data_IF_950891124180
#
_entry.id   IF_950891124180
#
_cell.length_a   1.000
_cell.length_b   1.000
_cell.length_c   1.000
_cell.angle_alpha   90.00
_cell.angle_beta   90.00
_cell.angle_gamma   90.00
#
_symmetry.space_group_name_H-M   'P 1'
#
loop_
_entity.id
_entity.type
_entity.pdbx_description
1 polymer ?
#
# COMPACT_ATOMS: atom_id res chain seq x y z
N UNK A 1 26.74 -7.39 -1.65
CA UNK A 1 26.29 -6.22 -2.71
C UNK A 1 24.59 -6.34 -2.31
N UNK A 2 23.64 -5.69 -1.31
CA UNK A 2 22.68 -4.90 -1.09
C UNK A 2 21.98 -4.18 -2.53
N UNK A 3 21.19 -5.31 -3.10
CA UNK A 3 20.11 -4.47 -3.93
C UNK A 3 19.26 -3.85 -3.73
N UNK A 4 19.92 -2.27 -4.00
CA UNK A 4 19.20 -1.04 -3.38
C UNK A 4 17.53 -1.01 -3.71
N UNK A 5 17.18 -1.35 -5.32
CA UNK A 5 15.94 -2.28 -5.35
C UNK A 5 15.12 -3.07 -5.04
N UNK A 6 15.58 -4.04 -4.07
CA UNK A 6 14.75 -4.86 -3.09
C UNK A 6 14.55 -3.86 -1.90
N UNK A 7 15.18 -3.36 -1.29
CA UNK A 7 15.19 -2.28 0.08
C UNK A 7 14.20 -1.39 -0.22
N UNK A 8 14.08 -0.94 -1.09
CA UNK A 8 13.37 0.62 -1.29
C UNK A 8 11.81 -0.08 -1.28
N UNK A 9 11.65 -0.70 -2.35
CA UNK A 9 10.54 -1.40 -2.74
C UNK A 9 9.75 -2.39 -1.44
N UNK A 10 10.76 -3.06 -0.54
CA UNK A 10 9.98 -3.95 0.76
C UNK A 10 9.56 -2.34 1.76
N UNK A 11 10.42 -1.24 1.81
CA UNK A 11 10.66 0.18 2.53
C UNK A 11 8.80 0.89 2.44
N UNK A 12 8.85 0.85 0.62
CA UNK A 12 7.42 1.25 0.59
C UNK A 12 6.40 0.39 0.41
N UNK A 13 6.31 -0.66 0.46
CA UNK A 13 5.07 -2.33 0.55
C UNK A 13 4.82 -1.33 2.15
N UNK A 14 5.64 -1.54 2.93
CA UNK A 14 5.82 -1.61 4.68
C UNK A 14 4.80 -0.04 4.91
N UNK A 15 5.33 0.94 4.63
CA UNK A 15 5.01 2.11 4.60
C UNK A 15 3.35 2.26 3.89
N UNK A 16 2.76 1.73 2.57
CA UNK A 16 1.52 1.30 2.45
C UNK A 16 0.70 0.70 3.39
N UNK A 17 1.28 -0.15 4.10
CA UNK A 17 0.54 -1.24 4.87
C UNK A 17 0.18 -0.65 6.18
N UNK A 18 1.58 0.08 6.61
CA UNK A 18 0.77 1.32 7.95
C UNK A 18 0.27 2.38 7.81
N UNK A 19 0.27 2.82 6.63
CA UNK A 19 -0.53 4.44 6.58
C UNK A 19 -2.42 3.67 6.15
N UNK A 20 -2.39 2.11 5.33
CA UNK A 20 -3.64 1.50 5.26
C UNK A 20 -4.04 1.38 6.97
N UNK A 21 -3.33 1.10 7.56
CA UNK A 21 -3.97 0.50 8.74
C UNK A 21 -4.05 1.18 9.76
N UNK A 22 -3.42 2.60 9.71
CA UNK A 22 -3.91 3.68 10.42
C UNK A 22 -4.79 4.73 10.25
N UNK A 23 -4.90 4.56 8.84
CA UNK A 23 -6.26 4.85 8.15
C UNK A 23 -7.82 4.15 8.69
N UNK A 24 -7.51 2.77 9.31
CA UNK A 24 -8.50 2.20 9.84
C UNK A 24 -9.53 1.33 8.56
N UNK A 25 -8.23 0.57 7.76
CA UNK A 25 -8.33 -0.79 6.71
C UNK A 25 -8.45 -1.46 7.39
N UNK A 26 -9.78 -2.14 7.10
CA UNK A 26 -10.03 -3.21 7.70
C UNK A 26 -10.73 -4.21 6.03
N UNK A 27 -10.99 -6.07 6.50
CA UNK A 27 -11.85 -6.30 5.68
C UNK A 27 -13.47 -5.88 5.10
N UNK A 28 -13.89 -5.65 6.50
CA UNK A 28 -15.63 -4.87 6.15
C UNK A 28 -15.64 -3.29 6.17
N UNK A 29 -13.96 -2.89 6.17
CA UNK A 29 -13.60 -1.40 5.94
C UNK A 29 -13.09 -0.75 5.17
N UNK A 30 -13.21 -0.86 3.35
CA UNK A 30 -12.31 -0.24 2.59
C UNK A 30 -11.74 1.15 2.66
N UNK A 31 -10.63 1.25 2.83
CA UNK A 31 -10.04 2.94 2.64
C UNK A 31 -9.90 3.23 1.24
N UNK A 32 -10.39 4.71 1.27
CA UNK A 32 -9.48 5.36 -0.22
C UNK A 32 -8.45 5.56 -0.24
N UNK A 33 -7.95 5.25 -1.77
CA UNK A 33 -6.15 5.32 -1.88
C UNK A 33 -6.03 6.99 -1.97
N UNK A 34 -6.90 7.56 -2.03
CA UNK A 34 -6.56 9.52 -1.52
C UNK A 34 -6.29 9.61 -0.33
N UNK A 35 -6.85 9.38 0.32
CA UNK A 35 -6.63 9.08 1.61
C UNK A 35 -4.81 8.66 2.03
N UNK A 36 -4.53 8.43 1.63
CA UNK A 36 -3.15 7.56 1.99
C UNK A 36 -1.82 7.87 1.24
N UNK A 37 -2.41 8.14 -0.01
CA UNK A 37 -1.52 8.42 -1.22
C UNK A 37 -0.19 10.09 -1.09
N UNK A 38 -1.11 10.86 -0.23
CA UNK A 38 -0.52 12.35 -0.19
C UNK A 38 0.51 12.07 1.07
N UNK A 39 0.27 11.20 2.10
CA UNK A 39 1.18 11.04 3.00
C UNK A 39 2.47 10.02 2.21
N UNK A 40 2.13 9.23 1.47
CA UNK A 40 3.06 8.22 1.08
C UNK A 40 4.30 9.09 0.25
N UNK A 41 3.71 9.80 -0.46
CA UNK A 41 4.25 11.18 -1.64
C UNK A 41 5.36 12.19 -0.63
N UNK A 42 4.60 12.69 0.54
CA UNK A 42 5.08 13.11 1.17
C UNK A 42 6.49 12.39 2.29
N UNK A 43 6.23 11.56 2.15
CA UNK A 43 7.12 10.47 2.70
C UNK A 43 8.86 10.49 1.79
N UNK A 44 8.31 11.15 0.51
CA UNK A 44 9.33 10.74 -0.36
C UNK A 44 8.82 9.80 -1.53
N UNK A 45 7.84 8.82 -1.21
CA UNK A 45 7.77 7.71 -2.27
C UNK A 45 6.99 8.30 -3.33
N UNK A 46 7.59 7.82 -4.75
CA UNK A 46 6.78 8.20 -6.32
C UNK A 46 5.99 7.13 -6.35
N UNK A 47 4.73 7.50 -7.28
CA UNK A 47 3.34 7.19 -7.83
C UNK A 47 3.97 5.73 -8.21
N UNK A 48 4.86 5.47 -8.49
CA UNK A 48 5.33 4.23 -9.68
C UNK A 48 5.50 3.32 -8.89
N UNK A 49 6.48 3.95 -7.31
CA UNK A 49 6.82 3.02 -6.23
C UNK A 49 5.43 2.10 -5.24
N UNK A 50 4.87 3.09 -5.05
CA UNK A 50 3.11 3.33 -4.43
C UNK A 50 2.16 2.25 -5.33
N UNK A 51 2.02 2.24 -6.78
CA UNK A 51 1.08 1.33 -7.35
C UNK A 51 1.96 -0.11 -7.46
N UNK A 52 3.50 -0.26 -7.56
CA UNK A 52 4.56 -1.37 -7.94
C UNK A 52 4.23 -2.07 -6.03
N UNK A 53 3.78 -0.91 -5.21
CA UNK A 53 3.65 -2.02 -4.09
C UNK A 53 2.27 -2.45 -3.41
N UNK A 54 1.35 -1.64 -4.01
CA UNK A 54 -0.22 -2.07 -4.16
C UNK A 54 -0.41 -3.46 -4.76
N UNK A 55 0.67 -3.26 -6.12
CA UNK A 55 0.11 -4.59 -6.93
C UNK A 55 0.71 -5.63 -6.05
N UNK A 56 2.07 -5.37 -5.40
CA UNK A 56 2.76 -6.47 -5.04
C UNK A 56 2.14 -6.92 -3.72
N UNK A 57 1.39 -5.91 -2.90
CA UNK A 57 0.06 -6.52 -1.83
C UNK A 57 -1.03 -7.35 -2.49
N UNK A 58 -1.50 -6.80 -3.48
CA UNK A 58 -2.51 -7.78 -4.11
C UNK A 58 -2.05 -8.88 -4.36
N UNK A 59 -1.17 -9.29 -5.37
CA UNK A 59 -0.36 -9.96 -5.48
C UNK A 59 -0.21 -11.25 -3.98
N UNK A 60 0.38 -10.55 -3.05
CA UNK A 60 0.75 -11.62 -2.10
C UNK A 60 -0.61 -11.71 -0.89
N UNK A 61 -1.67 -11.43 -1.45
CA UNK A 61 -3.13 -11.65 -1.09
C UNK A 61 -2.92 -10.55 0.09
N UNK A 62 -2.49 -9.71 0.23
CA UNK A 62 -2.39 -9.19 1.65
C UNK A 62 -3.77 -8.00 1.26
N UNK A 63 -4.25 -7.41 0.57
CA UNK A 63 -5.05 -6.44 0.14
C UNK A 63 -6.03 -6.97 -1.05
N UNK A 64 -7.39 -6.19 -0.98
CA UNK A 64 -7.64 -6.34 -2.41
C UNK A 64 -8.44 -5.37 -2.57
N UNK A 65 -8.57 -4.64 -4.46
CA UNK A 65 -9.29 -3.77 -4.47
C UNK A 65 -11.02 -3.54 -4.64
N UNK A 66 -11.47 -2.77 -3.73
CA UNK A 66 -12.85 -3.09 -3.22
C UNK A 66 -13.90 -2.42 -4.43
N UNK A 67 -13.45 -1.76 -5.54
CA UNK A 67 -13.86 -0.84 -6.68
C UNK A 67 -13.88 0.87 -6.35
N UNK A 68 -13.73 1.56 -7.27
CA UNK A 68 -13.29 2.84 -6.92
C UNK A 68 -11.81 2.79 -6.64
N UNK A 69 -11.11 3.92 -6.11
CA UNK A 69 -9.63 4.06 -5.76
C UNK A 69 -9.79 2.88 -4.09
N UNK A 70 -10.47 2.43 -4.01
CA UNK A 70 -10.82 1.55 -2.24
C UNK A 70 -9.64 0.48 -2.63
N UNK A 71 -9.26 0.10 -1.30
CA UNK A 71 -8.19 -1.15 -1.17
C UNK A 71 -8.91 -1.14 0.61
N UNK A 72 -8.60 -2.82 0.37
CA UNK A 72 -9.77 -3.47 2.09
C UNK A 72 -8.39 -4.42 2.14
N UNK A 73 -8.20 -4.66 3.56
CA UNK A 73 -7.50 -5.94 4.09
C UNK A 73 -8.17 -7.27 3.79
N UNK A 74 -7.34 -8.32 3.41
CA UNK A 74 -7.56 -9.32 2.79
C UNK A 74 -7.68 -10.10 4.25
N UNK A 75 -8.95 -10.24 4.97
CA UNK A 75 -8.70 -11.83 6.17
C UNK A 75 -7.60 -12.77 5.71
N UNK A 76 -7.14 -13.04 6.42
CA UNK A 76 -6.13 -14.56 6.17
C UNK A 76 -7.14 -15.60 6.44
#
# INVERSE_FOLDING_TARGET
MTNPSKTAHSSCKEAVMAELIAAGCAPDNPIDLYLVGPTLVAAGFTEQQIVSALDSLVYEKRIEYAGGNRVRLTGA
#
